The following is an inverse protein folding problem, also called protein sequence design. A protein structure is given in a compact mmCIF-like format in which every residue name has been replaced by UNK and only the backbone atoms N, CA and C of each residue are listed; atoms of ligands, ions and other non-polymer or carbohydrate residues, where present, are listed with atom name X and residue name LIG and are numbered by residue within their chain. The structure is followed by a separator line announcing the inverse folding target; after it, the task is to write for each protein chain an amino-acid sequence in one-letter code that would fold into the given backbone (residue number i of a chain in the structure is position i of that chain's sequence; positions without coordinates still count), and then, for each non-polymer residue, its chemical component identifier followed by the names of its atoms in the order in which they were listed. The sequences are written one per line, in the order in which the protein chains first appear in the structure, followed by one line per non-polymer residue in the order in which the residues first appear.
data_IF_602851235437
#
_entry.id   IF_602851235437
#
_cell.length_a   1.000
_cell.length_b   1.000
_cell.length_c   1.000
_cell.angle_alpha   90.00
_cell.angle_beta   90.00
_cell.angle_gamma   90.00
#
_symmetry.space_group_name_H-M   'P 1'
#
loop_
_entity.id
_entity.type
_entity.pdbx_description
1 polymer ?
#
# COMPACT_ATOMS: atom_id res chain seq x y z
N UNK A 1 3.06 -17.47 -26.31
CA UNK A 1 1.88 -16.30 -26.03
C UNK A 1 1.16 -16.32 -24.89
N UNK A 2 1.98 -16.12 -24.21
CA UNK A 2 0.48 -15.70 -22.48
C UNK A 2 0.44 -14.42 -22.19
N UNK A 3 -0.81 -14.40 -22.50
CA UNK A 3 -1.16 -12.30 -22.52
C UNK A 3 -1.41 -12.51 -20.81
N UNK A 4 -0.43 -11.52 -20.48
CA UNK A 4 0.03 -10.87 -18.43
C UNK A 4 -1.81 -10.32 -18.94
N UNK A 5 -2.70 -10.83 -18.23
CA UNK A 5 -3.91 -9.92 -17.55
C UNK A 5 -3.53 -9.15 -16.99
N UNK A 6 -3.16 -7.47 -16.83
CA UNK A 6 -2.99 -6.92 -16.21
C UNK A 6 -4.58 -6.71 -15.75
N UNK A 7 -5.26 -6.62 -14.35
CA UNK A 7 -6.86 -6.16 -14.06
C UNK A 7 -6.07 -4.90 -13.55
N UNK A 8 -5.53 -3.74 -14.08
CA UNK A 8 -5.75 -2.32 -13.81
C UNK A 8 -6.81 -1.32 -14.18
N UNK A 9 -7.68 -1.34 -13.42
CA UNK A 9 -8.92 -0.10 -13.53
C UNK A 9 -8.11 0.74 -14.00
N UNK A 10 -8.32 0.94 -15.31
CA UNK A 10 -8.42 2.21 -16.27
C UNK A 10 -8.80 3.66 -15.66
N UNK A 11 -8.15 4.14 -14.60
CA UNK A 11 -8.93 5.28 -14.44
C UNK A 11 -8.79 6.38 -15.58
N UNK A 12 -9.62 7.46 -15.65
CA UNK A 12 -9.86 8.14 -16.94
C UNK A 12 -8.41 9.31 -16.70
N UNK A 13 -7.38 8.79 -17.35
CA UNK A 13 -6.38 9.97 -17.33
C UNK A 13 -6.59 11.24 -17.80
N UNK A 14 -7.43 11.87 -18.27
CA UNK A 14 -8.00 13.12 -18.83
C UNK A 14 -8.32 13.77 -17.82
N UNK A 15 -9.04 12.86 -17.21
CA UNK A 15 -9.68 14.04 -15.80
C UNK A 15 -8.74 14.35 -14.88
N UNK A 16 -7.79 13.55 -14.65
CA UNK A 16 -6.79 13.93 -13.47
C UNK A 16 -5.91 15.10 -14.40
N UNK A 17 -5.81 15.09 -15.63
CA UNK A 17 -4.94 16.03 -15.75
C UNK A 17 -5.44 17.82 -15.60
N UNK A 18 -6.48 18.14 -15.68
CA UNK A 18 -7.25 19.30 -15.78
C UNK A 18 -7.30 19.09 -14.45
N UNK A 19 -8.07 18.31 -13.19
CA UNK A 19 -7.60 18.17 -11.86
C UNK A 19 -6.62 18.79 -11.22
N UNK A 20 -5.54 18.19 -11.58
CA UNK A 20 -4.14 18.51 -11.04
C UNK A 20 -3.21 20.24 -11.31
N UNK A 21 -3.63 20.39 -12.53
CA UNK A 21 -3.42 21.78 -13.15
C UNK A 21 -4.32 23.16 -11.73
N UNK A 22 -5.33 22.73 -11.71
CA UNK A 22 -6.31 23.14 -10.65
C UNK A 22 -5.97 23.49 -9.59
N UNK A 23 -5.84 22.17 -9.27
CA UNK A 23 -5.30 22.19 -7.59
C UNK A 23 -3.89 22.49 -7.18
N UNK A 24 -2.94 22.56 -8.26
CA UNK A 24 -1.77 23.39 -8.61
C UNK A 24 -1.83 24.29 -8.04
N UNK A 25 -2.98 25.36 -8.95
CA UNK A 25 -3.50 26.63 -8.56
C UNK A 25 -4.80 27.24 -7.34
N UNK A 26 -4.16 26.11 -6.79
CA UNK A 26 -4.92 25.95 -5.41
C UNK A 26 -6.56 25.73 -5.42
N UNK A 27 -7.30 25.46 -6.24
CA UNK A 27 -8.31 24.88 -6.19
C UNK A 27 -8.53 23.79 -5.63
N UNK A 28 -9.08 23.26 -4.37
CA UNK A 28 -9.43 22.81 -3.56
C UNK A 28 -10.72 21.54 -4.18
N UNK A 29 -11.36 22.00 -4.89
CA UNK A 29 -12.22 21.18 -5.35
C UNK A 29 -11.84 20.37 -6.09
N UNK A 30 -11.10 20.93 -7.15
CA UNK A 30 -10.25 19.81 -8.14
C UNK A 30 -9.25 19.03 -7.11
N UNK A 31 -9.07 19.32 -6.66
CA UNK A 31 -7.87 18.36 -5.63
C UNK A 31 -9.27 16.86 -5.06
N UNK A 32 -10.16 18.08 -4.24
CA UNK A 32 -11.43 17.05 -4.30
C UNK A 32 -11.62 15.61 -4.85
N UNK A 33 -11.77 16.22 -6.23
CA UNK A 33 -12.03 15.03 -7.31
C UNK A 33 -10.92 13.92 -7.41
N UNK A 34 -9.83 14.80 -7.45
CA UNK A 34 -9.20 13.54 -7.37
C UNK A 34 -8.62 12.89 -5.61
N UNK A 35 -8.83 13.17 -4.88
CA UNK A 35 -9.06 12.71 -3.71
C UNK A 35 -9.93 11.35 -3.70
N UNK A 36 -11.24 11.35 -4.42
CA UNK A 36 -12.47 10.62 -4.54
C UNK A 36 -12.12 9.47 -5.66
N UNK A 37 -11.66 10.08 -6.74
CA UNK A 37 -10.76 9.13 -7.71
C UNK A 37 -9.38 8.39 -7.47
N UNK A 38 -8.92 8.40 -6.26
CA UNK A 38 -7.62 7.69 -5.34
C UNK A 38 -7.74 6.82 -4.25
N UNK A 39 -8.97 7.91 -3.50
CA UNK A 39 -9.19 7.47 -2.22
C UNK A 39 -9.19 5.33 -1.26
N UNK A 40 -9.97 4.76 -2.80
CA UNK A 40 -9.71 3.59 -2.58
C UNK A 40 -9.03 2.90 -2.61
N UNK A 41 -8.11 3.12 -3.66
CA UNK A 41 -6.76 2.59 -3.77
C UNK A 41 -5.70 2.76 -2.58
N UNK A 42 -5.64 3.67 -2.41
CA UNK A 42 -4.82 4.34 -0.91
C UNK A 42 -4.70 3.45 0.04
N UNK A 43 -6.25 3.38 0.17
CA UNK A 43 -6.57 2.94 1.20
C UNK A 43 -6.42 1.28 1.54
N UNK A 44 -7.00 0.54 0.33
CA UNK A 44 -6.53 -0.65 -0.21
C UNK A 44 -4.86 -1.17 0.54
N UNK A 45 -3.89 -0.37 -0.47
CA UNK A 45 -2.59 -0.41 -0.30
C UNK A 45 -1.98 -0.15 1.05
N UNK A 46 -2.80 0.65 2.01
CA UNK A 46 -2.51 0.88 3.50
C UNK A 46 -3.19 -0.50 4.63
N UNK A 47 -4.01 -0.67 4.12
CA UNK A 47 -4.81 -2.18 4.35
C UNK A 47 -3.84 -3.51 4.41
N UNK A 48 -3.53 -3.27 3.13
CA UNK A 48 -2.46 -4.67 3.19
C UNK A 48 -1.21 -4.40 3.70
N UNK A 49 -0.77 -3.48 3.70
CA UNK A 49 0.79 -3.18 4.33
C UNK A 49 0.98 -2.85 6.05
N UNK A 50 -0.11 -2.14 6.62
CA UNK A 50 0.15 -2.01 7.68
C UNK A 50 -1.72 -2.14 8.75
N UNK A 51 -2.35 -2.82 8.04
CA UNK A 51 -3.38 -3.61 8.90
C UNK A 51 -4.75 -2.67 8.99
N UNK A 52 -6.00 -3.35 9.03
CA UNK A 52 -6.96 -2.27 8.87
C UNK A 52 -7.37 -0.97 9.95
N UNK A 53 -6.85 -1.09 11.00
CA UNK A 53 -6.46 -0.52 12.02
C UNK A 53 -6.12 0.77 11.71
N UNK A 54 -4.82 1.16 11.15
CA UNK A 54 -3.85 2.47 10.75
C UNK A 54 -4.49 2.53 9.24
N UNK A 55 -5.34 2.04 8.85
CA UNK A 55 -5.23 2.12 7.16
C UNK A 55 -5.97 3.81 7.20
N UNK A 56 -6.91 3.88 7.45
CA UNK A 56 -7.70 5.26 7.90
C UNK A 56 -6.63 6.22 7.69
N UNK A 57 -5.96 6.83 8.77
CA UNK A 57 -5.38 7.65 9.56
C UNK A 57 -3.85 7.89 8.61
N UNK A 58 -3.45 6.59 7.71
CA UNK A 58 -2.33 6.90 7.03
C UNK A 58 -2.99 6.96 5.38
N UNK A 59 -3.85 6.78 5.12
CA UNK A 59 -4.46 7.37 4.16
C UNK A 59 -4.87 8.79 3.83
N UNK A 60 -5.38 9.58 5.15
CA UNK A 60 -5.68 11.43 5.16
C UNK A 60 -4.19 11.15 5.50
N UNK A 61 -3.11 11.06 5.88
CA UNK A 61 -1.92 11.06 5.82
C UNK A 61 -0.95 11.45 4.55
N UNK A 62 -1.62 10.36 3.48
CA UNK A 62 -1.02 10.24 2.21
C UNK A 62 -1.68 11.54 1.24
N UNK A 63 -2.86 11.83 1.63
CA UNK A 63 -3.28 12.82 0.56
C UNK A 63 -3.08 14.53 1.32
N UNK A 64 -2.68 14.44 2.39
CA UNK A 64 -2.24 15.37 3.17
C UNK A 64 -0.44 16.00 2.53
N UNK A 65 0.26 14.88 2.24
CA UNK A 65 1.23 14.99 1.94
C UNK A 65 1.32 15.21 0.43
N UNK A 66 0.19 14.29 -0.21
CA UNK A 66 0.71 15.04 -1.71
C UNK A 66 -0.41 15.99 -2.21
N UNK A 67 -1.18 16.49 -1.47
CA UNK A 67 -1.19 18.25 -1.55
C UNK A 67 0.03 18.97 -0.80
N UNK A 68 0.60 18.82 -0.18
CA UNK A 68 1.61 19.49 0.43
C UNK A 68 3.13 19.55 -0.87
N UNK A 69 2.83 18.15 -1.68
CA UNK A 69 3.85 18.33 -2.68
C UNK A 69 3.42 18.54 -4.12
N UNK A 70 2.30 18.59 -4.32
CA UNK A 70 1.39 18.46 -5.73
C UNK A 70 2.38 19.60 -6.24
N UNK A 71 2.66 20.95 -6.34
CA UNK A 71 3.24 21.99 -7.01
C UNK A 71 4.60 21.13 -7.20
N UNK A 72 5.16 20.14 -6.76
CA UNK A 72 6.61 19.00 -7.54
C UNK A 72 6.45 18.67 -8.69
N UNK A 73 4.69 18.00 -8.53
CA UNK A 73 4.69 17.67 -10.15
C UNK A 73 4.43 17.94 -11.30
N UNK A 74 5.50 17.03 -12.00
CA UNK A 74 5.77 17.84 -13.56
C UNK A 74 4.78 17.43 -14.76
N UNK A 75 3.81 16.21 -14.04
CA UNK A 75 3.09 15.92 -15.20
C UNK A 75 3.80 14.89 -15.99
N UNK A 76 5.59 14.11 -15.86
CA UNK A 76 6.09 13.31 -16.45
C UNK A 76 5.51 11.99 -16.20
N UNK A 77 4.23 11.63 -15.40
CA UNK A 77 3.87 10.46 -15.13
C UNK A 77 2.64 10.82 -15.40
N UNK A 78 1.90 9.68 -15.09
CA UNK A 78 0.03 9.39 -14.75
C UNK A 78 -0.30 9.83 -13.04
N UNK A 79 -0.78 10.72 -12.79
CA UNK A 79 -1.10 11.53 -11.27
C UNK A 79 -1.25 10.61 -10.52
N UNK A 80 -2.18 9.02 -10.74
CA UNK A 80 -2.26 8.16 -10.04
C UNK A 80 -0.85 7.35 -9.76
N UNK A 81 0.01 7.31 -10.61
CA UNK A 81 1.76 6.99 -10.65
C UNK A 81 1.90 7.59 -9.37
N UNK A 82 2.38 9.00 -9.59
CA UNK A 82 2.96 9.69 -8.55
C UNK A 82 2.44 9.83 -7.11
N UNK A 83 0.95 9.73 -7.24
CA UNK A 83 0.45 9.25 -5.92
C UNK A 83 0.34 7.98 -5.05
N UNK A 84 0.52 7.31 -5.77
CA UNK A 84 1.19 5.74 -5.71
C UNK A 84 3.13 5.65 -5.04
N UNK A 85 3.00 6.46 -5.69
CA UNK A 85 4.99 6.62 -4.57
C UNK A 85 4.68 7.40 -3.78
N UNK A 86 3.94 8.61 -3.56
CA UNK A 86 4.30 9.18 -2.20
C UNK A 86 3.19 8.13 -1.23
N UNK A 87 1.85 7.28 -1.82
CA UNK A 87 1.61 6.86 -0.87
C UNK A 87 2.30 5.43 -0.29
N UNK A 88 2.99 4.66 -1.37
CA UNK A 88 4.08 3.81 -0.83
C UNK A 88 5.40 4.33 0.59
N UNK A 89 5.44 5.37 0.22
CA UNK A 89 6.76 5.81 0.91
C UNK A 89 5.95 6.27 2.44
N UNK A 90 4.75 6.89 2.27
CA UNK A 90 4.09 7.03 3.23
C UNK A 90 3.83 6.04 4.28
N UNK A 91 3.22 5.11 3.71
CA UNK A 91 2.77 3.40 4.35
C UNK A 91 3.91 3.14 4.94
N UNK A 92 5.21 3.14 4.07
CA UNK A 92 6.69 2.88 5.09
C UNK A 92 7.47 3.41 5.89
N UNK A 93 6.86 4.73 5.80
CA UNK A 93 7.48 5.39 6.99
C UNK A 93 6.66 4.86 8.30
N UNK A 94 5.19 4.75 8.27
CA UNK A 94 4.42 4.88 9.43
C UNK A 94 4.50 3.02 9.84
N UNK A 95 4.60 2.66 8.82
CA UNK A 95 4.94 0.62 9.45
C UNK A 95 6.52 0.75 9.90
N UNK A 96 7.39 1.57 9.87
CA UNK A 96 8.86 1.58 10.47
C UNK A 96 8.64 2.36 11.97
N UNK A 97 7.78 2.89 11.84
CA UNK A 97 7.30 4.50 13.51
C UNK A 97 6.76 2.97 14.08
N UNK A 98 5.61 1.92 13.56
CA UNK A 98 4.90 1.34 14.62
C UNK A 98 5.16 -0.01 14.86
N UNK A 99 6.21 -0.26 14.15
CA UNK A 99 7.51 -1.24 14.76
C UNK A 99 8.44 -0.85 15.72
N UNK A 100 9.16 0.07 15.30
CA UNK A 100 9.91 1.15 16.54
C UNK A 100 8.92 1.25 17.84
N UNK A 101 7.81 1.40 17.64
CA UNK A 101 6.69 1.38 18.84
C UNK A 101 7.02 0.49 19.55
N UNK A 102 6.16 -0.83 18.61
CA UNK A 102 6.43 -1.94 19.74
C UNK A 102 7.31 -2.81 19.97
N UNK A 103 8.68 -2.33 19.07
CA UNK A 103 9.90 -3.18 19.75
C UNK A 103 10.15 -2.38 21.48
N UNK A 104 9.58 -1.30 22.05
CA UNK A 104 10.34 -0.28 23.01
C UNK A 104 9.10 -0.47 24.11
N UNK A 105 8.14 -1.07 23.62
CA UNK A 105 6.90 -1.80 24.36
C UNK A 105 7.12 -3.32 24.88
N UNK A 106 7.42 -4.12 24.28
CA UNK A 106 8.30 -5.73 24.38
C UNK A 106 9.56 -5.48 25.00
N UNK A 107 10.08 -4.10 25.26
CA UNK A 107 10.77 -4.38 26.06
C UNK A 107 10.83 -3.72 27.25
N UNK A 108 9.44 -2.87 27.91
CA UNK A 108 9.04 -2.84 28.97
C UNK A 108 8.09 -4.25 30.04
N UNK A 109 7.59 -4.65 28.70
CA UNK A 109 6.55 -5.65 29.53
C UNK A 109 7.44 -7.12 29.02
N UNK A 110 7.07 -7.96 30.50
CA UNK A 110 7.26 -9.25 30.04
C UNK A 110 5.92 -9.95 29.85
N UNK A 111 6.20 -10.46 28.40
CA UNK A 111 4.94 -11.59 27.60
C UNK A 111 3.53 -11.51 28.42
N UNK A 112 2.71 -11.00 28.18
CA UNK A 112 1.64 -11.19 27.80
C UNK A 112 0.73 -11.40 26.23
N UNK A 113 1.03 -12.80 25.70
CA UNK A 113 0.57 -12.95 24.76
C UNK A 113 -1.41 -12.47 24.87
N UNK A 114 -1.28 -11.20 24.31
CA UNK A 114 -2.26 -10.99 23.33
C UNK A 114 -2.71 -10.94 22.01
N UNK A 115 -3.07 -12.08 21.67
CA UNK A 115 -3.46 -12.69 20.14
C UNK A 115 -4.66 -11.80 19.90
N UNK A 116 -4.06 -10.38 18.43
CA UNK A 116 -5.31 -9.63 18.35
C UNK A 116 -6.34 -10.28 17.82
N UNK A 117 -7.23 -10.22 18.25
CA UNK A 117 -8.72 -11.10 17.95
C UNK A 117 -9.14 -10.28 16.61
N UNK A 118 -9.53 -11.27 15.30
CA UNK A 118 -10.18 -10.90 14.33
C UNK A 118 -10.83 -9.88 14.39
N UNK A 119 -10.82 -8.36 13.55
CA UNK A 119 -12.17 -7.43 13.52
C UNK A 119 -12.69 -7.92 12.08
N UNK A 120 -13.72 -8.44 12.56
CA UNK A 120 -15.08 -8.61 11.09
C UNK A 120 -15.51 -7.44 10.22
N UNK A 121 -14.95 -7.31 9.54
CA UNK A 121 -15.94 -6.47 8.54
C UNK A 121 -16.45 -7.50 7.15
N UNK A 122 -17.75 -7.03 7.27
CA UNK A 122 -18.30 -8.31 5.89
C UNK A 122 -18.39 -6.99 4.79
N UNK A 123 -17.62 -7.20 3.46
CA UNK A 123 -18.01 -7.25 2.03
C UNK A 123 -17.44 -7.77 1.24
N UNK A 124 -18.26 -8.43 0.20
CA UNK A 124 -17.30 -8.94 -0.72
C UNK A 124 -16.64 -10.25 -0.26
N UNK A 125 -17.01 -11.53 -0.64
CA UNK A 125 -16.33 -12.94 -0.28
C UNK A 125 -15.07 -13.21 -0.92
N UNK A 126 -14.93 -13.18 -1.98
CA UNK A 126 -13.42 -13.29 -3.33
C UNK A 126 -12.42 -12.02 -2.55
N UNK A 127 -12.61 -11.33 -2.76
CA UNK A 127 -11.71 -10.15 -1.89
C UNK A 127 -11.15 -10.53 -0.12
N UNK A 128 -11.83 -11.03 0.42
CA UNK A 128 -12.21 -11.10 1.89
C UNK A 128 -10.86 -12.18 1.47
N UNK A 129 -11.10 -13.69 1.19
CA UNK A 129 -10.06 -14.57 1.42
C UNK A 129 -8.68 -14.18 0.83
N UNK A 130 -8.51 -13.39 -0.09
CA UNK A 130 -7.09 -13.07 -0.54
C UNK A 130 -6.66 -12.16 0.69
N UNK A 131 -7.14 -10.73 0.83
CA UNK A 131 -6.56 -10.05 1.90
C UNK A 131 -6.22 -11.17 3.19
N UNK A 132 -7.57 -11.61 3.51
CA UNK A 132 -7.19 -12.79 5.34
C UNK A 132 -6.00 -13.18 4.48
N UNK A 133 -5.54 -13.73 3.58
CA UNK A 133 -4.58 -14.93 3.21
C UNK A 133 -2.92 -13.84 3.25
N UNK A 134 -3.03 -12.56 2.90
CA UNK A 134 -2.36 -11.84 2.63
C UNK A 134 -1.59 -11.45 4.46
N UNK A 135 -3.16 -11.46 5.26
CA UNK A 135 -2.36 -11.13 6.89
C UNK A 135 -2.08 -11.75 7.90
N UNK A 136 -2.02 -13.14 6.76
CA UNK A 136 -1.41 -14.54 7.90
C UNK A 136 0.71 -14.41 7.21
N UNK A 137 0.69 -13.75 6.36
CA UNK A 137 2.21 -13.34 5.56
C UNK A 137 3.10 -12.82 6.77
N UNK A 138 4.22 -13.72 7.08
CA UNK A 138 5.11 -12.67 8.30
C UNK A 138 5.37 -11.48 7.30
N UNK A 139 5.51 -10.52 8.28
CA UNK A 139 5.79 -9.28 7.91
C UNK A 139 6.65 -8.45 6.65
N UNK A 140 8.00 -9.11 6.23
CA UNK A 140 9.01 -9.05 5.45
C UNK A 140 7.92 -9.45 3.81
N UNK A 141 7.82 -10.59 4.24
CA UNK A 141 7.07 -11.26 2.70
C UNK A 141 5.93 -10.65 2.47
N UNK A 142 4.74 -10.11 3.14
CA UNK A 142 3.86 -9.41 3.53
C UNK A 142 4.17 -8.17 2.33
N UNK A 143 5.21 -7.38 2.74
CA UNK A 143 5.45 -6.15 2.39
C UNK A 143 6.07 -6.58 1.00
N UNK A 144 7.13 -7.24 0.45
CA UNK A 144 8.04 -7.29 -0.71
C UNK A 144 6.66 -7.88 -1.73
N UNK A 145 5.31 -8.96 -1.45
CA UNK A 145 4.61 -9.43 -2.11
C UNK A 145 3.42 -8.67 -2.48
N UNK A 146 2.91 -7.00 -1.82
CA UNK A 146 1.89 -6.65 -1.69
C UNK A 146 2.90 -5.27 -3.17
N UNK A 147 3.76 -5.19 -2.66
CA UNK A 147 4.63 -4.17 -3.53
C UNK A 147 5.27 -4.35 -4.62
N UNK A 148 5.42 -6.02 -5.12
CA UNK A 148 5.97 -6.81 -6.26
C UNK A 148 4.51 -7.15 -6.93
N UNK A 149 3.56 -8.62 -6.58
CA UNK A 149 2.51 -8.96 -6.90
C UNK A 149 1.16 -7.93 -7.05
N UNK A 150 1.32 -7.04 -6.44
CA UNK A 150 -0.24 -6.18 -6.15
C UNK A 150 0.31 -5.56 -6.90
N UNK A 151 1.33 -4.51 -6.48
CA UNK A 151 1.64 -3.10 -6.86
C UNK A 151 2.24 -2.47 -8.17
N UNK A 152 3.55 -3.96 -8.29
CA UNK A 152 3.92 -3.94 -9.57
C UNK A 152 5.50 -3.25 -9.67
N UNK A 153 5.79 -3.27 -8.51
CA UNK A 153 7.36 -2.78 -8.44
C UNK A 153 8.06 -4.06 -9.18
N UNK A 154 9.48 -3.12 -9.48
CA UNK A 154 10.56 -4.29 -9.58
C UNK A 154 11.48 -4.45 -8.01
N UNK A 155 11.97 -5.49 -8.23
CA UNK A 155 12.84 -6.06 -6.89
C UNK A 155 14.00 -4.79 -6.20
N UNK A 156 14.59 -4.29 -7.80
CA UNK A 156 15.60 -3.41 -7.71
C UNK A 156 14.73 -1.77 -6.34
N UNK A 157 13.56 -1.85 -7.03
CA UNK A 157 12.36 -0.64 -6.60
C UNK A 157 12.41 -1.11 -5.01
N UNK A 158 11.71 -1.95 -5.22
CA UNK A 158 11.02 -2.43 -3.71
C UNK A 158 12.85 -3.03 -2.70
N UNK A 159 13.85 -3.06 -3.19
CA UNK A 159 15.06 -3.19 -2.05
C UNK A 159 15.63 -1.90 -1.68
N UNK A 160 15.16 -0.83 -2.73
CA UNK A 160 15.84 0.83 -2.35
C UNK A 160 15.16 1.05 -1.52
N UNK A 161 13.88 1.12 -1.50
CA UNK A 161 12.44 1.70 -0.39
C UNK A 161 12.57 0.67 0.81
N UNK A 162 12.76 -0.56 0.85
CA UNK A 162 12.99 -1.02 2.17
C UNK A 162 14.82 -1.78 3.09
N UNK A 163 15.59 -0.65 2.19
CA UNK A 163 17.08 -0.86 2.42
C UNK A 163 17.44 -2.36 2.57
N UNK A 164 16.99 -3.07 1.90
CA UNK A 164 17.68 -4.99 1.75
C UNK A 164 17.91 -4.68 0.38
N UNK A 165 18.30 -5.85 -0.10
CA UNK A 165 19.35 -6.37 -1.48
C UNK A 165 17.98 -6.94 -1.78
N UNK A 166 18.54 -6.86 -3.40
CA UNK A 166 17.47 -7.43 -4.38
C UNK A 166 17.16 -9.11 -4.38
N UNK A 167 18.03 -10.02 -4.15
CA UNK A 167 18.20 -10.99 -3.26
C UNK A 167 17.21 -11.39 -2.54
N UNK A 168 16.87 -10.55 -1.20
CA UNK A 168 16.34 -10.47 0.32
C UNK A 168 14.26 -10.03 -0.43
N UNK A 169 14.61 -9.06 -1.44
CA UNK A 169 13.48 -9.26 -2.10
C UNK A 169 12.72 -10.60 -2.43
N UNK A 170 13.62 -11.22 -3.67
CA UNK A 170 13.58 -12.27 -4.35
C UNK A 170 12.74 -13.23 -3.39
N UNK A 171 13.67 -13.59 -2.12
CA UNK A 171 13.56 -14.73 -1.31
C UNK A 171 12.28 -14.14 -0.52
N UNK A 172 11.89 -13.37 -0.16
CA UNK A 172 10.98 -12.91 0.81
C UNK A 172 9.17 -12.84 -0.34
N UNK A 173 9.39 -12.72 -1.45
CA UNK A 173 8.53 -13.04 -2.33
C UNK A 173 8.49 -14.58 -2.80
N UNK A 174 9.15 -15.37 -2.60
CA UNK A 174 9.35 -17.13 -2.70
C UNK A 174 8.54 -17.27 -1.74
N UNK A 175 8.91 -16.96 -0.12
CA UNK A 175 8.03 -17.18 0.87
C UNK A 175 7.10 -17.22 1.09
N UNK A 176 6.55 -15.84 0.15
CA UNK A 176 5.13 -15.20 0.29
C UNK A 176 4.16 -16.09 -0.80
N UNK A 177 4.95 -16.46 -1.61
CA UNK A 177 3.93 -17.09 -2.63
C UNK A 177 3.92 -18.90 -2.23
N UNK A 178 4.85 -19.02 -1.49
CA UNK A 178 4.79 -21.01 -0.36
C UNK A 178 3.46 -20.49 0.07
N UNK A 179 3.58 -19.79 1.31
CA UNK A 179 2.51 -19.20 2.25
C UNK A 179 1.48 -19.55 1.61
N UNK A 180 1.03 -18.64 0.59
CA UNK A 180 -0.67 -17.96 -0.09
C UNK A 180 -0.92 -19.51 -0.80
N UNK A 181 -0.32 -20.35 -1.30
CA UNK A 181 -0.75 -21.10 -1.84
C UNK A 181 -1.06 -22.54 -1.22
N UNK A 182 -0.61 -22.57 0.22
CA UNK A 182 -1.22 -23.38 0.85
C UNK A 182 -2.19 -23.50 1.89
N UNK A 183 -2.63 -21.73 1.37
CA UNK A 183 -3.84 -21.40 2.32
C UNK A 183 -5.00 -20.68 1.12
N UNK A 184 -4.46 -20.65 -0.41
CA UNK A 184 -5.38 -20.60 -1.14
C UNK A 184 -6.11 -22.04 -1.64
N UNK A 185 -5.47 -23.39 -1.81
CA UNK A 185 -5.40 -24.28 -2.10
C UNK A 185 -6.47 -25.00 -1.03
N UNK A 186 -7.05 -25.17 0.18
CA UNK A 186 -7.95 -25.29 0.78
C UNK A 186 -9.27 -25.43 0.44
#
# INVERSE_FOLDING_TARGET
MTASTTLGLAVPQAIDRTDVTRAQDGDTRAFERLYRSHVARVLGLARRMIGPEHAAEVTQDVFVRAWEKLGTFRGESAFGTWLHRVAVNVVLHRRAALKLQRARFDEDEEALDIIPAPVRHATAEFGMDFDRAIDKLPDGARVVFVLHDVEGFKHEEIAEFLGITSGTTKAQLHRARMILRQHLTR
#
